data_IF_196824078045
#
_entry.id   IF_196824078045
#
_cell.length_a   1.000
_cell.length_b   1.000
_cell.length_c   1.000
_cell.angle_alpha   90.00
_cell.angle_beta   90.00
_cell.angle_gamma   90.00
#
_symmetry.space_group_name_H-M   'P 1'
#
loop_
_entity.id
_entity.type
_entity.pdbx_description
1 polymer ?
#
# COMPACT_ATOMS: atom_id res chain seq x y z
N UNK A 1 -7.41 31.86 -21.30
CA UNK A 1 -7.00 30.84 -19.81
C UNK A 1 -5.85 30.59 -20.13
N UNK A 2 -4.72 30.85 -19.16
CA UNK A 2 -3.70 30.04 -19.10
C UNK A 2 -3.88 28.48 -18.52
N UNK A 3 -3.62 27.75 -18.86
CA UNK A 3 -3.43 26.58 -18.37
C UNK A 3 -1.93 26.40 -17.56
N UNK A 4 -1.62 25.36 -16.59
CA UNK A 4 -0.15 25.09 -15.92
C UNK A 4 0.64 24.08 -16.55
N UNK A 5 1.54 24.50 -16.87
CA UNK A 5 2.34 23.95 -17.94
C UNK A 5 2.66 22.62 -17.83
N UNK A 6 2.70 22.21 -16.22
CA UNK A 6 2.96 20.52 -16.26
C UNK A 6 1.87 19.56 -16.73
N UNK A 7 0.55 20.27 -17.10
CA UNK A 7 -0.49 19.35 -17.42
C UNK A 7 -0.73 19.93 -18.97
N UNK A 8 -0.06 20.35 -20.32
CA UNK A 8 -0.28 20.54 -21.34
C UNK A 8 0.25 19.31 -22.30
N UNK A 9 0.44 18.42 -21.81
CA UNK A 9 0.50 17.18 -22.76
C UNK A 9 -0.97 16.56 -22.77
N UNK A 10 -1.84 16.84 -21.46
CA UNK A 10 -2.81 16.49 -21.65
C UNK A 10 -3.80 16.89 -22.97
N UNK A 11 -3.81 18.36 -22.88
CA UNK A 11 -4.25 18.85 -23.92
C UNK A 11 -4.02 18.68 -25.59
N UNK A 12 -2.94 18.18 -25.98
CA UNK A 12 -2.42 17.56 -26.95
C UNK A 12 -2.19 15.56 -27.13
N UNK A 13 -2.62 15.64 -26.10
CA UNK A 13 -2.49 13.59 -26.27
C UNK A 13 -4.01 13.39 -27.17
N UNK A 14 -3.74 12.19 -27.81
CA UNK A 14 -4.64 11.85 -28.38
C UNK A 14 -5.42 10.16 -27.41
N UNK A 15 -4.54 10.23 -26.21
CA UNK A 15 -5.16 8.79 -25.74
C UNK A 15 -6.46 8.84 -25.06
N UNK A 16 -7.30 8.54 -24.33
CA UNK A 16 -8.42 8.51 -23.96
C UNK A 16 -8.49 8.34 -22.56
N UNK A 17 -7.63 7.80 -21.85
CA UNK A 17 -7.96 7.84 -20.72
C UNK A 17 -6.78 8.78 -20.18
N UNK A 18 -6.84 9.45 -18.92
CA UNK A 18 -5.88 10.59 -18.79
C UNK A 18 -5.39 10.62 -17.12
N UNK A 19 -4.50 9.88 -16.38
CA UNK A 19 -4.39 9.78 -14.92
C UNK A 19 -3.50 10.50 -14.42
N UNK A 20 -3.59 11.29 -13.56
CA UNK A 20 -2.94 12.28 -12.88
C UNK A 20 -2.87 12.11 -11.24
N UNK A 21 -1.16 11.94 -11.06
CA UNK A 21 -1.26 11.15 -9.57
C UNK A 21 -0.48 12.45 -9.03
N UNK A 22 -0.86 12.91 -8.02
CA UNK A 22 -0.05 14.18 -7.71
C UNK A 22 -0.09 14.73 -6.15
N UNK A 23 0.84 15.06 -5.09
CA UNK A 23 1.22 15.32 -4.18
C UNK A 23 0.41 16.47 -4.06
N UNK A 24 0.17 17.16 -2.34
CA UNK A 24 -0.87 18.12 -2.25
C UNK A 24 0.02 19.51 -3.07
N UNK A 25 -0.53 20.76 -3.54
CA UNK A 25 -0.63 21.85 -3.60
C UNK A 25 0.41 21.37 -5.46
N UNK A 26 -0.13 20.56 -5.95
CA UNK A 26 0.90 20.67 -7.53
C UNK A 26 -0.53 20.83 -8.22
N UNK A 27 -1.51 21.40 -7.86
CA UNK A 27 -2.16 22.90 -9.00
C UNK A 27 -3.42 21.92 -9.71
N UNK A 28 -3.88 20.44 -9.39
CA UNK A 28 -4.16 19.45 -9.74
C UNK A 28 -5.90 19.96 -9.97
N UNK A 29 -6.47 20.69 -8.69
CA UNK A 29 -7.81 20.84 -9.19
C UNK A 29 -8.02 21.64 -10.06
N UNK A 30 -7.15 22.91 -9.70
CA UNK A 30 -7.58 24.11 -10.59
C UNK A 30 -7.20 23.57 -12.22
N UNK A 31 -6.31 22.84 -13.15
CA UNK A 31 -6.42 21.99 -13.74
C UNK A 31 -7.26 21.74 -14.45
N UNK A 32 -8.09 20.54 -13.40
CA UNK A 32 -8.99 20.20 -13.97
C UNK A 32 -9.94 20.97 -13.99
N UNK A 33 -10.34 22.19 -13.10
CA UNK A 33 -11.52 23.00 -14.00
C UNK A 33 -11.23 23.85 -15.07
N UNK A 34 -10.16 24.17 -15.11
CA UNK A 34 -9.30 24.95 -16.47
C UNK A 34 -10.02 24.25 -17.75
N UNK A 35 -9.66 22.84 -18.08
CA UNK A 35 -9.86 21.88 -19.04
C UNK A 35 -11.25 21.20 -18.72
N UNK A 36 -12.41 21.44 -18.15
CA UNK A 36 -13.45 21.33 -17.57
C UNK A 36 -14.34 22.54 -18.34
N UNK A 37 -13.77 23.91 -17.82
CA UNK A 37 -14.39 25.26 -18.46
C UNK A 37 -14.08 25.29 -20.09
N UNK A 38 -12.85 25.12 -20.53
CA UNK A 38 -12.44 25.20 -21.81
C UNK A 38 -13.70 24.06 -22.75
N UNK A 39 -13.91 22.77 -22.56
CA UNK A 39 -14.34 21.70 -23.37
C UNK A 39 -15.95 22.61 -23.24
N UNK A 40 -16.22 23.24 -21.71
CA UNK A 40 -17.49 23.52 -21.62
C UNK A 40 -17.72 24.76 -22.68
N UNK A 41 -16.87 25.57 -22.95
CA UNK A 41 -17.16 26.55 -23.91
C UNK A 41 -16.83 26.57 -25.50
N UNK A 42 -15.94 25.30 -25.89
CA UNK A 42 -15.39 25.26 -26.83
C UNK A 42 -16.09 23.65 -27.60
N UNK A 43 -16.68 23.02 -27.42
CA UNK A 43 -17.40 21.57 -27.63
C UNK A 43 -18.66 22.15 -27.47
N UNK A 44 -19.61 21.68 -28.68
CA UNK A 44 -20.90 21.38 -28.08
C UNK A 44 -21.12 20.39 -27.73
N UNK A 45 -20.27 20.08 -26.22
CA UNK A 45 -20.69 18.69 -25.54
C UNK A 45 -21.25 19.50 -23.78
N UNK A 46 -21.23 17.99 -23.55
CA UNK A 46 -21.81 18.19 -21.78
C UNK A 46 -20.46 17.34 -21.31
N UNK A 47 -20.26 17.97 -19.98
CA UNK A 47 -19.08 17.39 -19.02
C UNK A 47 -19.81 16.39 -17.83
N UNK A 48 -18.81 15.95 -17.42
CA UNK A 48 -19.28 14.93 -16.41
C UNK A 48 -18.48 14.95 -15.04
N UNK A 49 -18.74 15.42 -14.24
CA UNK A 49 -17.69 15.16 -12.76
C UNK A 49 -17.91 14.22 -12.17
N UNK A 50 -17.11 13.47 -11.26
CA UNK A 50 -17.60 12.73 -10.82
C UNK A 50 -16.44 12.60 -9.37
N UNK A 51 -17.28 11.85 -8.24
CA UNK A 51 -16.49 12.00 -7.01
C UNK A 51 -17.14 10.95 -6.20
N UNK A 52 -16.71 10.21 -5.33
CA UNK A 52 -16.95 8.99 -4.18
C UNK A 52 -18.32 9.72 -3.66
N UNK A 53 -18.46 10.62 -2.72
CA UNK A 53 -19.70 11.05 -2.37
C UNK A 53 -20.66 12.20 -2.97
N UNK A 54 -21.25 12.52 -3.22
CA UNK A 54 -22.01 13.42 -4.25
C UNK A 54 -22.15 14.66 -2.96
N UNK A 55 -22.53 14.73 -1.88
CA UNK A 55 -22.33 15.92 -1.31
C UNK A 55 -20.95 16.48 -1.23
N UNK A 56 -20.04 15.60 -1.18
CA UNK A 56 -18.57 16.63 -1.22
C UNK A 56 -18.18 17.63 -2.38
N UNK A 57 -18.91 17.30 -3.86
CA UNK A 57 -18.57 18.00 -4.85
C UNK A 57 -19.27 19.17 -4.99
N UNK A 58 -20.30 19.88 -4.06
CA UNK A 58 -20.17 21.09 -4.08
C UNK A 58 -19.62 21.95 -3.54
N UNK A 59 -18.37 21.76 -2.33
CA UNK A 59 -17.48 22.45 -1.62
C UNK A 59 -16.07 22.42 -2.63
N UNK A 60 -16.38 21.16 -3.19
CA UNK A 60 -14.91 21.28 -3.91
C UNK A 60 -14.92 21.81 -5.25
N UNK A 61 -15.09 20.64 -6.71
CA UNK A 61 -14.95 20.99 -7.94
C UNK A 61 -16.03 21.76 -8.65
N UNK A 62 -16.96 21.73 -7.95
CA UNK A 62 -18.18 22.91 -8.14
C UNK A 62 -18.12 24.47 -8.06
N UNK A 63 -17.42 24.79 -6.73
CA UNK A 63 -16.60 26.08 -6.48
C UNK A 63 -15.54 26.11 -7.36
N UNK A 64 -14.37 24.97 -7.43
CA UNK A 64 -12.98 25.24 -8.26
C UNK A 64 -13.77 25.83 -9.90
N UNK A 65 -14.73 25.45 -9.91
CA UNK A 65 -15.01 25.44 -11.47
C UNK A 65 -15.82 26.93 -11.40
N UNK A 66 -16.54 27.10 -11.05
CA UNK A 66 -16.99 28.82 -10.65
C UNK A 66 -15.85 29.64 -10.31
N UNK A 67 -14.87 29.66 -9.16
CA UNK A 67 -13.77 30.07 -9.08
C UNK A 67 -13.04 30.36 -11.13
N UNK A 68 -13.03 29.58 -11.38
CA UNK A 68 -12.21 29.85 -12.61
C UNK A 68 -13.15 30.38 -13.60
N UNK A 69 -14.68 29.96 -13.82
CA UNK A 69 -15.45 30.64 -14.41
C UNK A 69 -15.43 32.32 -14.26
N UNK A 70 -15.09 33.17 -12.88
CA UNK A 70 -15.25 34.43 -12.38
C UNK A 70 -13.74 35.07 -12.98
N UNK A 71 -12.57 34.23 -12.38
CA UNK A 71 -11.33 34.41 -13.41
C UNK A 71 -11.32 34.80 -14.36
N UNK A 72 -12.29 34.35 -15.51
CA UNK A 72 -12.27 34.09 -16.64
C UNK A 72 -13.29 35.16 -17.84
N UNK A 73 -13.93 35.60 -16.69
CA UNK A 73 -14.88 36.56 -16.89
C UNK A 73 -16.18 35.69 -17.44
N UNK A 74 -16.20 34.25 -17.61
CA UNK A 74 -17.01 33.77 -18.55
C UNK A 74 -18.49 33.46 -17.15
N UNK A 75 -18.14 33.79 -16.12
CA UNK A 75 -19.57 33.55 -15.02
C UNK A 75 -20.97 33.81 -15.12
N UNK A 76 -20.61 35.12 -16.40
CA UNK A 76 -22.33 35.50 -16.81
C UNK A 76 -22.88 34.87 -17.74
N UNK A 77 -22.07 34.21 -18.69
CA UNK A 77 -22.43 33.16 -19.69
C UNK A 77 -23.10 31.98 -19.43
N UNK A 78 -23.30 31.55 -17.93
CA UNK A 78 -23.76 30.17 -17.25
C UNK A 78 -24.52 30.44 -16.19
N UNK A 79 -25.56 29.07 -16.06
CA UNK A 79 -26.61 29.32 -14.87
C UNK A 79 -26.10 28.10 -14.12
N UNK A 80 -26.22 28.40 -12.53
CA UNK A 80 -25.59 27.65 -11.67
C UNK A 80 -26.54 27.07 -11.06
N UNK A 81 -26.68 26.27 -10.50
CA UNK A 81 -27.91 25.09 -9.86
C UNK A 81 -26.89 24.25 -8.72
N UNK A 82 -27.73 24.46 -7.14
CA UNK A 82 -27.20 23.45 -6.05
C UNK A 82 -28.08 22.65 -6.01
N UNK A 83 -29.49 22.64 -6.61
CA UNK A 83 -30.52 21.64 -6.65
C UNK A 83 -31.13 20.68 -7.98
N UNK A 84 -30.75 19.79 -8.54
CA UNK A 84 -29.76 19.50 -8.55
C UNK A 84 -28.79 20.17 -9.29
N UNK A 85 -27.27 19.37 -8.15
CA UNK A 85 -26.23 20.18 -9.08
C UNK A 85 -25.47 20.13 -10.34
N UNK A 86 -25.48 21.26 -10.86
CA UNK A 86 -25.04 21.42 -12.29
C UNK A 86 -24.53 23.00 -12.76
N UNK A 87 -24.11 23.26 -13.68
CA UNK A 87 -24.06 24.35 -14.47
C UNK A 87 -24.28 24.52 -15.83
N UNK A 88 -24.85 25.35 -15.93
CA UNK A 88 -25.49 25.52 -17.87
C UNK A 88 -25.25 26.59 -18.39
N UNK A 89 -24.47 25.97 -19.61
CA UNK A 89 -24.03 27.29 -20.97
C UNK A 89 -25.22 27.85 -21.32
N UNK A 90 -25.47 29.71 -21.48
CA UNK A 90 -26.22 30.17 -22.04
C UNK A 90 -26.27 30.32 -23.26
N UNK A 91 -24.93 29.85 -23.79
CA UNK A 91 -24.67 30.14 -25.09
C UNK A 91 -24.75 28.63 -25.74
N UNK A 92 -24.69 28.05 -26.01
CA UNK A 92 -24.54 26.79 -26.49
C UNK A 92 -25.04 25.47 -25.31
N UNK A 93 -25.93 26.02 -24.79
CA UNK A 93 -26.82 25.29 -23.74
C UNK A 93 -25.83 23.75 -23.30
N UNK A 94 -24.98 23.68 -22.86
CA UNK A 94 -23.97 22.87 -22.31
C UNK A 94 -24.39 22.39 -21.22
N UNK A 95 -24.26 21.65 -20.67
CA UNK A 95 -24.22 20.90 -19.04
C UNK A 95 -23.04 20.52 -18.45
N UNK A 96 -22.78 20.76 -17.71
CA UNK A 96 -21.88 20.19 -16.25
C UNK A 96 -22.75 19.65 -15.21
N UNK A 97 -22.31 18.50 -15.58
CA UNK A 97 -23.01 17.40 -14.16
C UNK A 97 -22.36 16.89 -13.49
N UNK A 98 -22.66 16.87 -12.08
CA UNK A 98 -22.22 16.50 -10.78
C UNK A 98 -22.49 14.75 -10.61
N UNK A 99 -21.52 14.11 -10.16
CA UNK A 99 -22.18 12.73 -9.58
C UNK A 99 -21.22 11.81 -8.58
N UNK A 100 -22.53 10.92 -7.37
CA UNK A 100 -21.51 10.57 -6.67
C UNK A 100 -21.48 9.34 -7.54
N UNK A 101 -20.42 8.19 -7.35
CA UNK A 101 -20.11 7.24 -7.33
C UNK A 101 -19.24 6.04 -6.57
N UNK A 102 -19.14 6.77 -5.37
CA UNK A 102 -18.76 5.59 -4.34
C UNK A 102 -20.06 4.95 -4.04
N UNK A 103 -20.07 3.44 -3.31
CA UNK A 103 -21.00 2.92 -2.40
C UNK A 103 -22.69 3.18 -2.85
N UNK A 104 -23.51 3.62 -2.57
CA UNK A 104 -24.87 4.00 -2.47
C UNK A 104 -25.17 4.96 -3.76
N UNK A 105 -24.46 5.63 -3.66
CA UNK A 105 -24.50 6.77 -4.95
C UNK A 105 -24.51 6.08 -6.15
N UNK A 106 -23.23 4.85 -6.74
CA UNK A 106 -23.20 4.15 -7.61
C UNK A 106 -24.66 3.74 -8.29
N UNK A 107 -25.15 3.08 -7.35
CA UNK A 107 -26.91 2.86 -8.23
C UNK A 107 -27.62 3.29 -8.28
N UNK A 108 -27.57 4.92 -8.02
CA UNK A 108 -28.55 6.38 -8.46
C UNK A 108 -27.75 6.35 -10.10
N UNK A 109 -27.07 6.30 -10.41
CA UNK A 109 -26.07 6.73 -11.35
C UNK A 109 -26.74 5.47 -12.64
N UNK A 110 -27.17 4.49 -12.44
CA UNK A 110 -27.55 3.44 -13.46
C UNK A 110 -28.63 4.25 -14.44
N UNK A 111 -29.61 5.09 -13.98
CA UNK A 111 -30.45 5.82 -14.91
C UNK A 111 -30.01 7.45 -15.28
N UNK A 112 -28.58 7.14 -15.58
CA UNK A 112 -27.98 8.87 -15.88
C UNK A 112 -28.40 8.72 -17.27
N UNK A 113 -29.01 10.10 -18.19
CA UNK A 113 -29.17 10.68 -19.26
C UNK A 113 -28.20 12.00 -19.36
N UNK A 114 -28.24 12.16 -20.67
CA UNK A 114 -27.71 13.50 -21.20
C UNK A 114 -28.49 13.68 -22.40
N UNK A 115 -28.18 15.09 -22.48
CA UNK A 115 -29.24 15.82 -23.90
C UNK A 115 -27.88 15.68 -25.24
N UNK A 116 -26.84 15.75 -24.87
CA UNK A 116 -25.46 16.11 -25.87
C UNK A 116 -24.81 14.74 -25.32
N UNK A 117 -23.52 14.08 -25.97
CA UNK A 117 -22.69 13.27 -25.74
C UNK A 117 -21.47 14.12 -24.88
N UNK A 118 -20.70 13.43 -24.22
CA UNK A 118 -19.97 14.06 -23.08
C UNK A 118 -18.45 14.24 -23.52
N UNK A 119 -17.84 15.63 -23.45
CA UNK A 119 -16.26 15.68 -24.30
C UNK A 119 -15.29 15.32 -23.28
N UNK A 120 -16.04 15.16 -21.49
CA UNK A 120 -14.71 14.92 -20.72
C UNK A 120 -15.83 14.20 -19.34
N UNK A 121 -15.36 12.76 -19.02
CA UNK A 121 -15.85 12.69 -18.07
C UNK A 121 -14.15 12.57 -17.15
N UNK A 122 -14.88 13.16 -15.88
CA UNK A 122 -13.78 13.72 -15.10
C UNK A 122 -14.03 12.80 -13.38
N UNK A 123 -13.07 11.97 -12.76
CA UNK A 123 -12.99 11.43 -11.57
C UNK A 123 -11.98 12.57 -10.27
N UNK A 124 -12.56 12.90 -9.39
CA UNK A 124 -11.76 13.57 -8.78
C UNK A 124 -11.46 12.82 -7.26
N UNK A 125 -10.63 13.34 -6.84
CA UNK A 125 -10.21 12.26 -5.61
C UNK A 125 -10.06 10.29 -5.69
N UNK A 126 -10.31 10.13 -7.01
CA UNK A 126 -9.93 8.93 -7.46
C UNK A 126 -9.86 7.60 -6.05
N UNK A 127 -9.08 7.59 -5.25
CA UNK A 127 -8.27 7.29 -4.41
C UNK A 127 -9.58 6.87 -3.39
N UNK A 128 -10.51 7.89 -3.10
CA UNK A 128 -11.41 7.63 -2.29
C UNK A 128 -12.69 6.79 -2.79
N UNK A 129 -12.81 5.90 -3.49
CA UNK A 129 -13.80 5.05 -4.26
C UNK A 129 -13.19 3.55 -3.29
N UNK A 130 -14.08 3.27 -3.00
CA UNK A 130 -14.18 1.94 -2.30
C UNK A 130 -13.13 1.16 -2.84
N UNK A 131 -13.54 0.92 -4.57
CA UNK A 131 -12.15 -0.49 -5.32
C UNK A 131 -12.64 0.10 -6.53
N UNK A 132 -11.60 -0.83 -7.40
CA UNK A 132 -11.37 -0.80 -8.74
C UNK A 132 -12.97 -0.74 -9.40
N UNK A 133 -13.49 -1.93 -8.78
CA UNK A 133 -14.92 -2.38 -8.99
C UNK A 133 -15.96 -1.53 -9.07
N UNK A 134 -15.78 -0.61 -8.16
CA UNK A 134 -16.71 0.76 -8.08
C UNK A 134 -16.38 1.66 -9.71
N UNK A 135 -14.92 1.68 -10.04
CA UNK A 135 -14.64 2.63 -11.14
C UNK A 135 -15.48 1.93 -12.29
N UNK A 136 -14.82 0.51 -12.43
CA UNK A 136 -14.90 -0.24 -13.58
C UNK A 136 -16.70 -0.19 -13.96
N UNK A 137 -17.49 -0.56 -12.59
CA UNK A 137 -19.30 0.01 -12.90
C UNK A 137 -19.90 1.42 -13.31
N UNK A 138 -19.24 2.62 -12.77
CA UNK A 138 -19.08 3.45 -12.88
C UNK A 138 -18.62 3.91 -14.29
N UNK A 139 -17.49 3.78 -15.01
CA UNK A 139 -17.29 3.91 -16.64
C UNK A 139 -18.36 3.13 -17.75
N UNK A 140 -18.61 1.61 -17.10
CA UNK A 140 -19.49 1.03 -17.90
C UNK A 140 -21.02 1.79 -18.25
N UNK A 141 -21.20 2.87 -17.07
CA UNK A 141 -22.73 3.28 -16.77
C UNK A 141 -22.38 4.51 -17.70
N UNK A 142 -21.14 5.38 -18.01
CA UNK A 142 -20.90 6.65 -18.62
C UNK A 142 -20.46 6.76 -19.88
N UNK A 143 -19.53 5.64 -19.93
CA UNK A 143 -18.92 5.35 -21.43
C UNK A 143 -19.44 5.64 -22.56
N UNK A 144 -20.44 4.64 -22.29
CA UNK A 144 -21.65 4.95 -23.83
C UNK A 144 -22.27 6.24 -24.27
N UNK A 145 -22.13 7.10 -22.82
CA UNK A 145 -21.85 8.64 -23.24
C UNK A 145 -21.28 9.81 -24.00
N UNK A 146 -20.02 8.99 -23.77
CA UNK A 146 -18.40 9.43 -23.93
C UNK A 146 -18.63 9.87 -25.59
N UNK A 147 -17.60 10.69 -26.52
CA UNK A 147 -17.74 11.13 -27.74
C UNK A 147 -16.97 10.59 -28.02
N UNK A 148 -17.07 9.56 -29.46
CA UNK A 148 -16.30 8.89 -30.09
C UNK A 148 -14.95 9.90 -30.44
N UNK A 149 -14.74 10.94 -30.61
CA UNK A 149 -13.56 11.16 -31.59
C UNK A 149 -12.62 11.96 -30.53
N UNK A 150 -13.39 13.22 -29.40
CA UNK A 150 -13.09 13.74 -28.65
C UNK A 150 -12.96 13.70 -27.34
N UNK A 151 -14.06 12.65 -26.93
CA UNK A 151 -14.17 12.55 -25.29
C UNK A 151 -13.13 11.74 -24.68
N UNK A 152 -12.62 12.11 -23.37
CA UNK A 152 -11.78 11.69 -22.79
C UNK A 152 -12.14 11.25 -21.46
N UNK A 153 -11.25 10.57 -20.61
CA UNK A 153 -11.37 10.66 -19.05
C UNK A 153 -10.40 10.59 -18.35
N UNK A 154 -10.55 11.82 -17.23
CA UNK A 154 -9.57 12.38 -16.74
C UNK A 154 -9.97 12.24 -15.25
N UNK A 155 -8.78 11.28 -14.41
CA UNK A 155 -8.53 10.57 -13.39
C UNK A 155 -7.77 11.18 -12.59
N UNK A 156 -8.27 12.31 -11.43
CA UNK A 156 -7.26 12.68 -10.63
C UNK A 156 -7.33 12.10 -8.92
N UNK A 157 -5.79 11.97 -8.72
CA UNK A 157 -6.12 11.45 -7.48
C UNK A 157 -4.11 11.58 -6.55
N UNK A 158 -4.47 11.90 -4.85
CA UNK A 158 -3.94 11.53 -4.49
C UNK A 158 -3.06 10.55 -3.91
N UNK A 159 -1.78 9.70 -4.18
CA UNK A 159 -1.49 8.03 -3.54
C UNK A 159 -1.92 8.15 -2.24
N UNK A 160 -2.13 6.81 -2.54
CA UNK A 160 -2.65 6.81 -0.90
C UNK A 160 -0.94 6.04 -0.46
N UNK A 161 -1.16 5.81 1.17
CA UNK A 161 0.20 5.53 1.78
C UNK A 161 0.87 4.47 1.52
N UNK A 162 0.18 3.39 1.28
CA UNK A 162 0.60 1.69 0.83
C UNK A 162 0.34 1.54 -0.72
N UNK A 163 1.09 0.98 -1.02
CA UNK A 163 1.61 0.80 -2.60
C UNK A 163 0.18 -0.26 -3.02
N UNK A 164 0.32 -1.35 -2.16
CA UNK A 164 -0.99 -2.22 -2.59
C UNK A 164 -2.37 -1.68 -2.48
N UNK A 165 -2.55 -0.45 -2.47
CA UNK A 165 -3.94 0.71 -1.96
C UNK A 165 -4.47 0.12 -3.99
N UNK A 166 -5.86 -0.06 -4.25
CA UNK A 166 -6.07 -0.14 -5.61
C UNK A 166 -5.89 0.54 -6.75
N UNK A 167 -6.08 1.96 -6.07
CA UNK A 167 -5.86 3.09 -6.87
C UNK A 167 -3.90 3.51 -7.12
N UNK A 168 -3.09 3.10 -6.77
CA UNK A 168 -1.59 2.75 -6.97
C UNK A 168 -1.20 1.90 -7.55
N UNK A 169 -1.94 0.74 -7.56
CA UNK A 169 -1.69 -0.45 -8.17
C UNK A 169 -2.22 -0.22 -9.72
N UNK A 170 -3.62 0.52 -9.74
CA UNK A 170 -4.10 0.68 -11.10
C UNK A 170 -3.75 1.93 -11.53
N UNK A 171 -2.46 2.91 -10.88
CA UNK A 171 -2.02 3.85 -11.57
C UNK A 171 -0.58 2.98 -12.23
N UNK A 172 -0.18 2.12 -11.59
CA UNK A 172 1.32 1.20 -11.69
C UNK A 172 1.12 0.51 -12.90
N UNK A 173 -0.31 -0.09 -12.99
CA UNK A 173 -0.48 -1.03 -14.62
C UNK A 173 -0.71 -0.48 -15.26
N UNK A 174 -1.04 0.66 -15.47
CA UNK A 174 -1.42 1.83 -16.43
C UNK A 174 -0.53 2.29 -17.15
N UNK A 175 0.53 2.57 -16.71
CA UNK A 175 1.81 3.43 -16.52
C UNK A 175 2.15 2.98 -18.39
N UNK A 176 2.40 1.41 -18.60
CA UNK A 176 2.56 0.65 -20.07
C UNK A 176 1.57 0.75 -20.62
N UNK A 177 0.13 0.83 -20.63
CA UNK A 177 -0.66 0.78 -21.14
C UNK A 177 -1.01 1.67 -22.51
N UNK A 178 -0.90 1.57 -23.87
CA UNK A 178 -0.79 2.23 -24.77
C UNK A 178 -1.97 3.53 -25.03
N UNK A 179 -3.20 3.02 -24.34
CA UNK A 179 -4.32 3.88 -24.01
C UNK A 179 -4.34 4.56 -22.86
N UNK A 180 -3.27 4.67 -22.30
CA UNK A 180 -3.26 5.71 -21.09
C UNK A 180 -2.09 6.90 -21.20
N UNK A 181 -2.60 7.84 -21.00
CA UNK A 181 -1.83 8.76 -20.71
C UNK A 181 -1.65 9.19 -18.88
N UNK A 182 -0.34 8.76 -17.99
CA UNK A 182 0.06 8.32 -16.76
C UNK A 182 0.63 9.89 -16.73
N UNK A 183 0.24 10.45 -15.73
CA UNK A 183 1.45 11.90 -15.51
C UNK A 183 1.32 11.52 -13.79
N UNK A 184 3.08 12.13 -13.12
CA UNK A 184 2.91 12.34 -12.23
C UNK A 184 3.59 13.79 -11.59
N UNK A 185 3.02 14.31 -10.80
CA UNK A 185 3.11 15.88 -10.72
C UNK A 185 3.06 16.30 -9.16
N UNK A 186 3.81 17.82 -8.53
CA UNK A 186 4.19 17.84 -7.52
C UNK A 186 4.26 19.30 -7.16
N UNK A 187 4.37 19.75 -6.09
CA UNK A 187 4.39 21.15 -5.58
C UNK A 187 5.47 22.12 -6.58
N UNK A 188 6.43 21.35 -6.92
CA UNK A 188 7.86 21.60 -7.69
C UNK A 188 7.56 22.09 -9.11
N UNK A 189 6.19 21.93 -9.38
CA UNK A 189 6.02 21.68 -11.00
C UNK A 189 5.14 22.63 -11.14
N UNK A 190 4.87 22.99 -10.34
CA UNK A 190 4.42 24.85 -9.88
C UNK A 190 4.61 25.70 -8.78
N UNK A 191 5.97 25.65 -8.55
CA UNK A 191 6.72 26.22 -7.33
C UNK A 191 6.50 27.75 -7.63
N UNK A 192 6.39 28.02 -8.81
CA UNK A 192 6.60 30.01 -9.28
C UNK A 192 5.25 30.32 -9.22
N UNK A 193 4.59 29.67 -9.04
CA UNK A 193 2.64 30.24 -8.74
C UNK A 193 2.24 29.88 -7.51
N UNK A 194 3.01 29.40 -6.36
CA UNK A 194 2.95 29.23 -5.00
C UNK A 194 2.94 30.62 -4.04
N UNK A 195 2.46 30.75 -3.34
CA UNK A 195 3.00 31.92 -2.24
C UNK A 195 4.10 31.51 -1.66
N UNK A 196 4.91 32.54 -0.97
CA UNK A 196 6.04 32.04 -0.51
C UNK A 196 5.87 31.68 1.33
N UNK A 197 4.64 31.86 1.32
CA UNK A 197 4.17 31.39 2.46
C UNK A 197 3.98 29.59 2.49
N UNK A 198 3.65 29.56 1.20
CA UNK A 198 3.45 28.10 1.33
C UNK A 198 4.76 27.26 1.16
N UNK A 199 5.59 27.76 0.22
CA UNK A 199 6.92 27.31 0.24
C UNK A 199 7.48 27.00 1.29
N UNK A 200 7.68 28.35 2.28
CA UNK A 200 8.08 28.03 3.49
C UNK A 200 7.60 27.04 4.72
N UNK A 201 6.29 26.95 4.13
CA UNK A 201 5.45 25.58 5.25
C UNK A 201 5.93 24.60 4.56
N UNK A 202 5.93 24.63 3.23
CA UNK A 202 6.58 23.23 2.51
C UNK A 202 8.04 22.76 2.89
N UNK A 203 8.84 23.71 2.86
CA UNK A 203 10.35 23.46 3.04
C UNK A 203 10.47 23.48 4.79
N UNK A 204 9.73 24.00 5.49
CA UNK A 204 9.44 23.38 7.10
C UNK A 204 9.39 21.76 7.39
N UNK A 205 8.21 21.37 6.56
CA UNK A 205 7.80 19.78 6.69
C UNK A 205 8.75 18.87 5.95
N UNK A 206 9.40 19.43 4.96
CA UNK A 206 10.89 18.79 4.35
C UNK A 206 11.93 18.42 5.28
N UNK A 207 12.13 19.75 6.23
CA UNK A 207 13.27 19.24 7.31
C UNK A 207 13.12 18.68 8.65
N UNK A 208 11.34 18.82 8.80
CA UNK A 208 11.31 18.36 10.13
C UNK A 208 10.73 16.54 9.80
N UNK A 209 9.95 16.42 8.66
CA UNK A 209 8.97 15.63 8.63
C UNK A 209 9.47 14.64 7.05
N UNK A 210 10.88 14.54 6.60
CA UNK A 210 11.17 14.33 5.31
C UNK A 210 10.10 13.47 4.57
N UNK A 211 9.98 12.32 5.42
CA UNK A 211 8.92 11.08 4.45
C UNK A 211 7.65 11.58 5.06
N UNK A 212 6.85 12.54 5.23
CA UNK A 212 6.02 13.02 5.42
C UNK A 212 5.86 14.20 4.31
N UNK A 213 6.67 14.90 4.13
CA UNK A 213 6.95 15.39 3.11
C UNK A 213 6.98 14.81 1.51
N UNK A 214 7.65 13.95 1.37
CA UNK A 214 7.84 13.20 0.07
C UNK A 214 6.47 12.65 -0.20
N UNK A 215 5.93 11.93 0.68
CA UNK A 215 4.49 11.57 0.59
C UNK A 215 3.50 12.72 0.32
N UNK A 216 3.44 13.82 1.07
CA UNK A 216 2.29 14.93 0.93
C UNK A 216 2.29 16.04 0.07
N UNK A 217 3.53 16.45 -0.19
CA UNK A 217 3.66 17.08 -1.47
C UNK A 217 4.41 16.58 -2.85
N UNK A 218 5.51 15.60 -2.65
CA UNK A 218 5.63 15.17 -4.15
C UNK A 218 5.02 13.74 -4.38
N UNK A 219 3.89 13.23 -3.87
CA UNK A 219 3.29 12.28 -4.22
C UNK A 219 3.68 11.06 -4.44
N UNK A 220 5.13 10.65 -3.53
CA UNK A 220 5.35 9.14 -3.56
C UNK A 220 4.73 8.62 -2.47
N UNK A 221 4.44 7.28 -2.88
CA UNK A 221 4.04 6.26 -2.43
C UNK A 221 5.39 5.31 -1.30
N UNK A 222 5.49 5.80 0.18
CA UNK A 222 6.35 5.25 0.50
C UNK A 222 6.06 3.98 1.79
N UNK A 223 4.75 3.43 1.92
CA UNK A 223 4.02 2.77 2.98
C UNK A 223 4.09 3.30 4.45
N UNK A 224 4.65 4.04 4.36
CA UNK A 224 4.94 5.12 5.69
C UNK A 224 4.30 6.19 6.59
N UNK A 225 2.83 6.28 5.78
CA UNK A 225 2.00 6.85 7.06
C UNK A 225 1.08 6.60 7.74
N UNK A 226 1.06 5.95 8.88
CA UNK A 226 0.49 5.42 9.87
C UNK A 226 1.00 3.45 9.37
N UNK A 227 1.50 3.02 9.03
CA UNK A 227 2.61 2.18 8.77
C UNK A 227 3.16 1.61 9.63
N UNK A 228 3.09 0.66 10.41
CA UNK A 228 3.82 0.02 11.54
C UNK A 228 4.86 -0.25 10.85
N UNK A 229 5.51 -1.07 9.88
CA UNK A 229 6.24 -1.60 9.20
C UNK A 229 7.17 -0.56 8.56
N UNK A 230 7.37 0.84 8.76
CA UNK A 230 7.70 1.83 7.80
C UNK A 230 9.18 2.18 7.19
N UNK A 231 10.09 1.35 7.68
CA UNK A 231 11.43 1.30 7.21
C UNK A 231 11.68 0.21 6.67
N UNK A 232 9.98 -0.85 6.18
CA UNK A 232 10.16 -2.21 4.90
C UNK A 232 10.38 -1.40 3.89
N UNK A 233 11.32 -1.48 2.95
CA UNK A 233 11.56 -1.09 1.80
C UNK A 233 11.39 -2.60 0.42
N UNK A 234 10.37 -2.56 -0.49
CA UNK A 234 10.54 -3.67 -0.69
C UNK A 234 11.78 -3.95 -2.05
N UNK A 235 11.81 -2.60 -2.63
CA UNK A 235 13.02 -2.41 -3.71
C UNK A 235 14.61 -2.94 -2.96
N UNK A 236 14.59 -2.82 -2.35
CA UNK A 236 15.83 -3.11 -0.94
C UNK A 236 15.64 -4.01 0.06
N UNK A 237 14.30 -4.74 0.24
CA UNK A 237 14.75 -5.61 1.55
C UNK A 237 14.05 -6.93 0.77
N UNK A 238 13.45 -6.70 -0.31
CA UNK A 238 12.91 -8.44 -0.88
C UNK A 238 13.98 -8.61 -1.63
N UNK A 239 14.51 -9.91 -1.67
CA UNK A 239 15.88 -10.27 -1.90
C UNK A 239 15.03 -11.53 -2.91
N UNK A 240 15.70 -11.72 -4.10
CA UNK A 240 14.93 -12.27 -5.44
C UNK A 240 16.23 -13.85 -4.87
N UNK A 241 15.67 -14.91 -5.18
CA UNK A 241 15.98 -15.98 -4.56
C UNK A 241 17.42 -16.50 -4.75
N UNK A 242 18.17 -16.04 -5.54
CA UNK A 242 19.39 -15.99 -6.60
C UNK A 242 20.49 -15.49 -5.35
N UNK A 243 19.34 -14.27 -4.80
CA UNK A 243 20.40 -13.37 -4.20
C UNK A 243 20.45 -14.16 -2.95
N UNK A 244 19.33 -14.45 -2.19
CA UNK A 244 19.06 -15.36 -1.15
C UNK A 244 20.27 -16.62 -0.77
N UNK A 245 19.74 -17.44 -1.87
CA UNK A 245 20.68 -18.66 -1.51
C UNK A 245 22.10 -18.15 -2.21
N UNK A 246 22.10 -17.04 -2.35
CA UNK A 246 24.27 -16.40 -2.59
C UNK A 246 24.96 -16.31 -1.01
N UNK A 247 23.90 -15.31 -0.14
CA UNK A 247 24.18 -15.08 1.31
C UNK A 247 24.12 -16.11 1.95
N UNK A 248 22.73 -17.52 1.82
CA UNK A 248 23.23 -18.43 2.45
C UNK A 248 24.81 -18.97 2.54
N UNK A 249 25.11 -19.43 0.82
CA UNK A 249 26.00 -20.23 0.71
C UNK A 249 27.65 -19.47 1.42
N UNK A 250 27.40 -18.41 1.07
CA UNK A 250 28.68 -16.70 1.82
C UNK A 250 28.68 -17.30 3.41
N UNK A 251 27.42 -17.20 3.91
CA UNK A 251 27.95 -16.96 5.51
C UNK A 251 27.02 -18.28 6.37
N UNK A 252 26.42 -19.27 5.75
CA UNK A 252 25.91 -20.42 6.21
C UNK A 252 25.18 -19.63 7.28
N UNK A 253 23.85 -20.90 7.45
CA UNK A 253 22.70 -20.80 8.65
C UNK A 253 23.35 -21.06 9.95
N UNK A 254 23.27 -20.10 10.87
CA UNK A 254 23.47 -20.39 12.15
C UNK A 254 22.42 -20.84 13.07
N UNK A 255 20.96 -20.56 13.11
CA UNK A 255 19.92 -21.01 13.40
C UNK A 255 19.03 -20.48 12.60
N UNK A 256 17.62 -21.35 12.91
CA UNK A 256 16.48 -20.80 12.01
C UNK A 256 15.44 -21.30 13.35
N UNK A 257 14.50 -19.89 13.24
CA UNK A 257 13.94 -19.33 14.30
C UNK A 257 12.38 -19.23 13.64
N UNK A 258 11.49 -20.21 13.93
CA UNK A 258 9.60 -20.17 13.02
C UNK A 258 8.97 -19.75 14.12
N UNK A 259 8.97 -18.28 14.12
CA UNK A 259 6.79 -17.76 14.84
C UNK A 259 6.45 -18.35 13.69
N UNK A 260 5.66 -18.48 14.74
CA UNK A 260 3.92 -18.92 14.47
C UNK A 260 3.07 -18.17 14.61
N UNK A 261 1.88 -17.98 14.48
CA UNK A 261 0.85 -17.32 14.74
C UNK A 261 -0.75 -18.00 14.39
N UNK A 262 -1.32 -18.70 15.61
CA UNK A 262 -2.22 -19.70 15.13
C UNK A 262 -3.72 -19.17 15.33
N UNK A 263 -3.92 -19.74 14.21
CA UNK A 263 -5.48 -19.14 14.21
C UNK A 263 -6.31 -20.70 13.93
N UNK A 264 -7.59 -20.53 14.18
CA UNK A 264 -8.54 -21.58 13.67
C UNK A 264 -9.58 -21.14 13.13
N UNK A 265 -10.52 -20.27 13.73
CA UNK A 265 -11.96 -20.06 12.56
C UNK A 265 -12.31 -18.97 11.71
N UNK A 266 -11.26 -17.70 12.37
CA UNK A 266 -11.15 -16.52 11.60
C UNK A 266 -9.94 -16.07 10.56
N UNK A 267 -8.98 -16.12 11.61
CA UNK A 267 -8.04 -15.15 11.11
C UNK A 267 -6.59 -16.10 10.52
N UNK A 268 -6.04 -15.94 9.89
CA UNK A 268 -5.17 -16.94 9.05
C UNK A 268 -3.79 -17.77 10.48
N UNK A 269 -3.59 -18.82 9.90
CA UNK A 269 -2.26 -19.24 10.41
C UNK A 269 -1.43 -18.97 9.81
N UNK A 270 -0.21 -17.92 10.43
CA UNK A 270 1.02 -17.67 9.75
C UNK A 270 2.25 -18.14 10.36
N UNK A 271 2.71 -18.41 9.63
CA UNK A 271 4.37 -19.23 9.90
C UNK A 271 5.42 -18.90 9.57
N UNK A 272 6.38 -17.80 10.04
CA UNK A 272 7.49 -16.89 9.12
C UNK A 272 8.68 -17.88 9.42
N UNK A 273 10.00 -18.27 8.59
CA UNK A 273 10.90 -18.68 9.32
C UNK A 273 11.53 -17.49 9.07
N UNK A 274 12.71 -17.21 10.17
CA UNK A 274 13.86 -16.44 10.13
C UNK A 274 14.78 -17.21 9.93
N UNK A 275 15.74 -17.51 9.04
CA UNK A 275 17.19 -17.90 9.35
C UNK A 275 18.00 -16.85 9.78
N UNK A 276 18.78 -17.04 10.87
CA UNK A 276 19.76 -16.04 11.48
C UNK A 276 21.17 -16.76 10.27
N UNK A 277 21.99 -15.66 10.13
CA UNK A 277 22.97 -15.77 9.18
C UNK A 277 24.61 -16.09 10.29
N UNK A 278 25.51 -16.44 10.15
CA UNK A 278 26.51 -16.57 10.93
C UNK A 278 27.43 -14.87 11.42
N UNK A 279 27.42 -14.20 10.24
CA UNK A 279 27.42 -12.80 9.65
C UNK A 279 26.47 -11.66 10.55
N UNK A 280 25.19 -12.40 11.75
CA UNK A 280 24.30 -11.81 11.99
C UNK A 280 23.08 -10.83 11.19
N UNK A 281 22.93 -11.33 9.79
CA UNK A 281 21.94 -11.00 9.08
C UNK A 281 21.16 -12.14 9.50
N UNK A 282 19.47 -11.59 8.90
CA UNK A 282 18.28 -12.44 9.09
C UNK A 282 17.79 -12.06 7.50
N UNK A 283 17.43 -13.14 7.55
CA UNK A 283 16.41 -13.77 6.51
C UNK A 283 15.39 -14.81 5.98
N UNK A 284 13.97 -13.95 6.10
CA UNK A 284 12.96 -14.38 5.84
C UNK A 284 12.58 -15.71 4.86
N UNK A 285 12.66 -17.03 4.40
CA UNK A 285 12.67 -17.81 3.65
C UNK A 285 11.01 -17.81 3.53
N UNK A 286 11.05 -19.48 3.06
CA UNK A 286 9.16 -19.82 2.46
C UNK A 286 8.44 -19.56 3.68
N UNK A 287 7.82 -18.86 3.70
CA UNK A 287 6.64 -18.85 4.54
C UNK A 287 5.05 -19.85 4.56
N UNK A 288 4.73 -20.31 5.81
CA UNK A 288 3.76 -21.09 5.95
C UNK A 288 2.54 -20.07 5.77
N UNK A 289 1.03 -20.18 5.21
CA UNK A 289 -0.17 -19.19 5.65
C UNK A 289 -1.31 -20.53 5.40
N UNK A 290 -2.01 -20.38 5.65
CA UNK A 290 -3.47 -20.76 5.62
C UNK A 290 -4.56 -19.90 6.03
N UNK A 291 -4.92 -19.33 5.34
CA UNK A 291 -6.56 -18.45 5.53
C UNK A 291 -7.87 -19.62 5.69
N UNK A 292 -8.46 -20.06 6.83
CA UNK A 292 -9.99 -20.50 6.83
C UNK A 292 -10.61 -19.80 5.89
N UNK A 293 -10.65 -18.44 5.52
CA UNK A 293 -11.98 -18.19 4.59
C UNK A 293 -11.80 -18.59 3.51
N UNK A 294 -11.10 -18.82 2.75
CA UNK A 294 -10.75 -19.76 1.64
C UNK A 294 -10.53 -21.09 1.24
N UNK A 295 -9.80 -21.66 2.50
CA UNK A 295 -8.73 -22.97 2.26
C UNK A 295 -10.25 -23.77 3.93
N UNK A 296 -11.18 -22.95 4.19
CA UNK A 296 -11.43 -24.35 5.33
C UNK A 296 -11.03 -24.15 6.77
N UNK A 297 -11.46 -24.02 7.93
CA UNK A 297 -10.94 -24.01 9.10
C UNK A 297 -10.37 -25.15 9.51
N UNK A 298 -9.40 -25.14 10.35
CA UNK A 298 -8.55 -26.55 10.87
C UNK A 298 -8.43 -26.23 11.74
N UNK A 299 -9.01 -27.52 12.84
CA UNK A 299 -8.24 -27.46 13.90
C UNK A 299 -7.05 -28.16 14.12
N UNK A 300 -6.45 -28.26 15.50
CA UNK A 300 -4.98 -28.22 15.56
C UNK A 300 -4.73 -29.46 15.21
N UNK A 301 -5.28 -30.90 15.25
CA UNK A 301 -4.61 -31.75 14.72
C UNK A 301 -4.37 -32.52 13.70
N UNK A 302 -5.64 -31.34 12.48
CA UNK A 302 -5.11 -31.42 11.21
C UNK A 302 -4.24 -30.06 10.78
N UNK A 303 -3.85 -28.88 11.95
CA UNK A 303 -2.42 -28.12 11.25
C UNK A 303 -1.58 -28.73 11.12
N UNK A 304 -1.25 -29.12 12.68
CA UNK A 304 0.19 -30.28 12.85
C UNK A 304 0.64 -31.01 11.95
N UNK A 305 -0.13 -31.64 10.95
CA UNK A 305 0.75 -32.26 10.13
C UNK A 305 0.95 -31.28 8.96
N UNK A 306 0.12 -30.78 8.88
CA UNK A 306 0.82 -29.58 7.80
C UNK A 306 2.09 -28.94 8.03
N UNK A 307 1.93 -28.34 9.45
CA UNK A 307 3.36 -27.80 9.73
C UNK A 307 4.72 -28.59 9.55
N UNK A 308 4.50 -29.39 10.44
CA UNK A 308 5.65 -30.51 10.22
C UNK A 308 5.82 -30.58 9.47
N UNK A 309 5.33 -30.58 7.91
CA UNK A 309 5.77 -31.04 6.53
C UNK A 309 6.20 -29.52 5.56
N UNK A 310 5.64 -28.79 6.20
CA UNK A 310 6.55 -27.34 6.17
C UNK A 310 7.85 -27.64 6.68
N UNK A 311 8.09 -27.58 7.55
CA UNK A 311 9.39 -27.14 8.78
C UNK A 311 10.23 -28.35 8.31
N UNK A 312 10.20 -29.79 7.52
CA UNK A 312 10.99 -30.82 7.00
C UNK A 312 11.37 -30.41 5.16
N UNK A 313 10.44 -29.81 4.79
CA UNK A 313 10.59 -29.00 3.53
C UNK A 313 11.92 -27.70 3.60
N UNK A 314 12.05 -27.07 4.74
CA UNK A 314 12.84 -25.99 4.88
C UNK A 314 14.28 -26.92 5.48
N UNK A 315 13.89 -27.79 6.85
CA UNK A 315 15.06 -28.67 6.41
C UNK A 315 16.06 -28.99 5.53
N UNK A 316 15.09 -29.82 4.35
CA UNK A 316 15.56 -30.65 3.64
C UNK A 316 16.21 -29.56 2.36
N UNK A 317 15.59 -28.56 1.96
CA UNK A 317 15.91 -27.15 1.14
C UNK A 317 16.98 -27.02 1.63
N UNK A 318 17.55 -26.27 2.70
CA UNK A 318 18.60 -25.67 3.22
C UNK A 318 19.66 -26.63 4.32
N UNK A 319 19.54 -27.96 4.19
CA UNK A 319 20.50 -29.40 4.44
C UNK A 319 20.86 -28.71 6.30
N UNK A 320 19.37 -28.15 6.68
CA UNK A 320 19.27 -28.20 8.45
C UNK A 320 19.94 -29.00 9.17
N UNK A 321 19.36 -30.30 8.98
CA UNK A 321 19.56 -31.19 9.94
C UNK A 321 20.88 -31.81 9.27
N UNK A 322 21.50 -31.85 8.42
CA UNK A 322 22.53 -32.24 7.89
C UNK A 322 24.26 -31.73 8.59
N UNK A 323 23.73 -30.07 8.17
CA UNK A 323 24.54 -29.00 9.16
C UNK A 323 24.40 -29.11 10.71
N UNK A 324 23.36 -29.76 11.24
CA UNK A 324 23.43 -29.78 12.51
C UNK A 324 22.72 -28.13 13.08
N UNK A 325 21.81 -27.89 12.02
CA UNK A 325 21.43 -26.06 12.45
C UNK A 325 20.19 -26.20 13.79
N UNK A 326 20.73 -25.27 14.65
CA UNK A 326 19.82 -25.37 15.51
C UNK A 326 18.08 -24.82 15.19
N UNK A 327 16.79 -25.60 14.99
CA UNK A 327 15.54 -25.10 14.87
C UNK A 327 14.98 -24.71 16.06
N UNK A 328 14.10 -23.49 16.10
CA UNK A 328 13.53 -22.72 17.57
C UNK A 328 11.83 -22.61 16.66
N UNK A 329 11.00 -22.73 17.41
CA UNK A 329 9.74 -22.89 17.18
C UNK A 329 9.31 -21.72 18.50
N UNK A 330 8.80 -20.56 18.26
CA UNK A 330 7.99 -20.00 18.45
C UNK A 330 6.74 -19.55 18.54
N UNK A 331 5.76 -20.02 19.43
CA UNK A 331 4.11 -19.67 18.96
C UNK A 331 3.94 -19.16 20.05
N UNK A 332 2.66 -17.67 19.26
CA UNK A 332 2.17 -17.12 20.64
C UNK A 332 1.10 -18.31 21.27
N UNK A 333 1.06 -17.49 22.91
CA UNK A 333 0.94 -17.79 24.03
C UNK A 333 -0.97 -18.37 23.93
N UNK A 334 -1.53 -17.18 22.91
CA UNK A 334 -3.11 -17.22 23.01
C UNK A 334 -3.30 -19.21 22.37
N UNK A 335 -1.98 -19.42 21.97
CA UNK A 335 -2.13 -21.29 21.02
C UNK A 335 -1.90 -21.71 22.08
N UNK A 336 -2.10 -22.02 23.01
CA UNK A 336 -1.92 -22.97 24.33
C UNK A 336 -1.58 -24.45 23.98
N UNK A 337 -2.95 -24.50 23.31
CA UNK A 337 -3.04 -26.29 22.79
C UNK A 337 -2.27 -26.71 21.86
N UNK A 338 -2.02 -25.64 20.67
CA UNK A 338 -1.34 -25.91 19.29
C UNK A 338 0.30 -26.04 20.20
N UNK A 339 0.73 -25.01 21.50
CA UNK A 339 2.14 -25.28 21.99
C UNK A 339 2.14 -26.63 22.84
N UNK A 340 1.49 -27.02 23.50
CA UNK A 340 1.44 -28.36 23.94
C UNK A 340 1.43 -29.65 22.83
N UNK A 341 0.73 -29.63 22.14
CA UNK A 341 0.41 -30.75 21.12
C UNK A 341 1.94 -30.40 20.49
N UNK A 342 2.19 -29.47 19.97
CA UNK A 342 4.15 -29.60 18.76
C UNK A 342 5.26 -29.62 20.16
N UNK A 343 4.83 -28.89 21.28
CA UNK A 343 6.26 -29.82 22.45
C UNK A 343 5.60 -31.30 22.89
N UNK A 344 4.52 -31.74 22.41
CA UNK A 344 4.86 -32.97 22.90
C UNK A 344 5.12 -34.08 21.72
N UNK A 345 5.03 -33.59 20.75
CA UNK A 345 5.09 -34.27 18.88
C UNK A 345 6.71 -33.75 18.78
N UNK A 346 6.97 -32.39 18.79
CA UNK A 346 8.04 -32.13 18.61
C UNK A 346 9.48 -31.99 18.89
N UNK A 347 9.05 -32.22 20.13
CA UNK A 347 10.39 -31.58 21.46
C UNK A 347 11.49 -32.16 21.21
N UNK A 348 11.82 -33.56 20.65
CA UNK A 348 12.84 -34.47 20.21
C UNK A 348 13.40 -33.50 19.61
N UNK A 349 13.02 -32.84 18.34
CA UNK A 349 13.55 -32.69 16.87
C UNK A 349 14.05 -30.84 17.22
N UNK A 350 12.93 -29.96 17.62
CA UNK A 350 13.11 -28.56 17.56
C UNK A 350 13.00 -28.04 19.79
N UNK A 351 13.16 -26.95 19.68
CA UNK A 351 13.18 -25.89 20.53
C UNK A 351 11.58 -25.30 20.62
N UNK A 352 10.31 -25.86 21.28
CA UNK A 352 9.15 -25.00 21.48
C UNK A 352 9.38 -24.07 22.46
N UNK A 353 8.85 -22.78 21.95
CA UNK A 353 8.70 -21.81 22.99
C UNK A 353 7.27 -21.44 22.90
N UNK A 354 6.66 -20.97 24.08
CA UNK A 354 5.69 -20.27 23.88
C UNK A 354 6.18 -18.57 24.53
N UNK A 355 5.46 -17.67 23.44
CA UNK A 355 5.81 -16.47 23.36
C UNK A 355 4.68 -15.75 23.73
N UNK A 356 4.34 -14.79 24.77
CA UNK A 356 3.32 -13.71 25.60
C UNK A 356 3.63 -12.27 24.88
N UNK A 357 2.65 -12.24 24.01
CA UNK A 357 2.81 -10.72 23.49
C UNK A 357 2.16 -9.75 24.33
N UNK A 358 3.19 -8.86 25.42
CA UNK A 358 2.66 -7.98 26.54
C UNK A 358 2.70 -6.53 25.83
N UNK A 359 3.83 -6.27 24.64
CA UNK A 359 4.14 -4.81 24.32
C UNK A 359 4.26 -4.88 22.77
N UNK A 360 3.42 -4.87 22.41
CA UNK A 360 2.63 -4.57 20.62
C UNK A 360 3.72 -3.48 20.20
N UNK A 361 4.06 -2.48 20.40
CA UNK A 361 4.85 -1.39 19.90
C UNK A 361 6.11 -1.37 19.97
N UNK A 362 7.00 -2.31 21.26
CA UNK A 362 8.26 -2.63 21.35
C UNK A 362 8.36 -3.61 20.40
N UNK A 363 7.56 -4.50 19.91
CA UNK A 363 7.91 -5.59 19.00
C UNK A 363 7.69 -4.81 17.50
N UNK A 364 6.90 -4.10 17.22
CA UNK A 364 6.68 -3.74 16.01
C UNK A 364 8.62 -2.93 15.95
N UNK A 365 8.73 -2.07 16.87
CA UNK A 365 9.99 -1.39 16.54
C UNK A 365 11.48 -2.21 16.35
N UNK A 366 11.06 -3.48 17.36
CA UNK A 366 12.36 -4.62 16.44
C UNK A 366 12.22 -4.85 15.58
N UNK A 367 11.36 -5.09 14.57
CA UNK A 367 11.43 -5.68 13.50
C UNK A 367 11.72 -3.78 12.45
N UNK A 368 11.09 -2.96 13.06
CA UNK A 368 11.57 -1.41 12.37
C UNK A 368 12.76 -1.63 12.23
N UNK A 369 13.84 -1.66 13.67
CA UNK A 369 14.63 -1.30 13.52
C UNK A 369 15.97 -2.67 12.82
N UNK A 370 15.15 -3.71 12.57
CA UNK A 370 15.89 -4.67 11.89
C UNK A 370 16.14 -4.35 10.44
N UNK A 371 14.88 -4.22 10.12
CA UNK A 371 14.78 -3.50 8.34
C UNK A 371 16.08 -1.80 8.49
N UNK A 372 15.74 -1.16 9.16
CA UNK A 372 16.15 0.15 8.96
C UNK A 372 18.18 0.09 9.31
N UNK A 373 18.08 -1.09 9.94
CA UNK A 373 19.74 -1.24 10.53
C UNK A 373 20.27 -2.44 8.70
N UNK A 374 19.36 -2.40 8.17
CA UNK A 374 19.65 -3.61 7.12
C UNK A 374 20.04 -4.79 7.64
N UNK A 375 19.39 -5.39 8.45
CA UNK A 375 19.75 -6.64 8.65
C UNK A 375 18.85 -8.04 8.38
N UNK A 376 17.92 -7.51 7.88
CA UNK A 376 16.25 -8.03 7.61
C UNK A 376 16.35 -7.95 6.46
N UNK A 377 16.07 -9.29 5.48
CA UNK A 377 15.67 -9.21 4.11
C UNK A 377 14.71 -10.35 4.32
N UNK A 378 13.96 -10.15 3.16
CA UNK A 378 12.76 -11.43 3.11
C UNK A 378 13.34 -12.12 1.52
N UNK A 379 12.73 -13.02 1.17
CA UNK A 379 12.76 -14.29 0.30
C UNK A 379 11.59 -13.83 -1.03
N UNK A 380 12.01 -13.00 -1.94
CA UNK A 380 10.95 -12.97 -2.97
C UNK A 380 10.44 -14.92 -3.21
N UNK A 381 9.67 -15.25 -3.07
CA UNK A 381 9.30 -16.76 -3.46
C UNK A 381 8.53 -16.51 -4.51
N UNK A 382 8.12 -15.58 -5.13
CA UNK A 382 6.82 -15.04 -6.32
C UNK A 382 5.75 -15.83 -5.59
N UNK A 383 5.41 -16.08 -4.54
CA UNK A 383 4.33 -16.88 -4.01
C UNK A 383 4.05 -17.90 -2.94
N UNK A 384 3.33 -18.51 -2.62
CA UNK A 384 3.44 -19.16 -1.28
C UNK A 384 2.80 -20.95 -1.53
N UNK A 385 2.70 -21.49 -0.86
CA UNK A 385 2.93 -22.61 -0.94
C UNK A 385 1.56 -23.18 -0.09
N UNK A 386 0.70 -23.22 -0.56
CA UNK A 386 -0.32 -23.85 0.28
C UNK A 386 -0.42 -25.21 0.69
N UNK A 387 -0.19 -25.82 1.69
CA UNK A 387 0.20 -27.27 2.15
C UNK A 387 -1.09 -28.39 2.37
N UNK A 388 -2.43 -27.55 2.73
CA UNK A 388 -3.65 -28.03 2.64
C UNK A 388 -4.23 -28.86 1.29
N UNK A 389 -3.83 -27.16 -0.20
CA UNK A 389 -4.66 -28.15 -1.02
C UNK A 389 -3.31 -28.54 -2.24
N UNK A 390 -1.76 -28.41 -1.80
CA UNK A 390 -1.28 -28.90 -2.71
C UNK A 390 -0.68 -27.89 -3.59
N UNK A 391 -0.98 -26.79 -3.73
CA UNK A 391 -0.75 -25.72 -4.60
C UNK A 391 -0.16 -24.85 -4.51
N UNK A 392 0.56 -23.70 -5.27
CA UNK A 392 1.58 -23.30 -5.42
C UNK A 392 0.67 -21.41 -6.02
N UNK A 393 0.60 -20.67 -5.11
CA UNK A 393 -0.12 -19.33 -4.94
C UNK A 393 0.36 -18.12 -5.53
N UNK A 394 0.70 -18.42 -7.18
CA UNK A 394 1.49 -17.01 -7.69
C UNK A 394 1.28 -15.69 -7.12
N UNK A 395 2.00 -15.32 -6.92
CA UNK A 395 1.66 -13.37 -6.82
C UNK A 395 1.21 -13.15 -5.47
N UNK A 396 0.90 -14.06 -4.34
CA UNK A 396 0.45 -13.94 -3.03
C UNK A 396 1.58 -14.20 -2.36
N UNK A 397 1.84 -12.82 -1.70
CA UNK A 397 3.25 -12.75 -0.38
C UNK A 397 2.35 -12.13 0.33
N UNK A 398 1.53 -13.11 1.78
CA UNK A 398 1.18 -12.50 2.70
C UNK A 398 1.86 -11.86 3.95
N UNK A 399 3.21 -12.36 3.85
CA UNK A 399 4.57 -11.42 5.06
C UNK A 399 4.10 -9.85 4.30
N UNK A 400 4.67 -9.58 3.01
CA UNK A 400 5.10 -8.81 2.48
C UNK A 400 3.85 -7.99 2.09
N UNK A 401 2.61 -7.96 1.96
CA UNK A 401 1.36 -7.79 2.02
C UNK A 401 1.53 -6.90 3.15
N UNK A 402 1.50 -7.53 4.31
CA UNK A 402 1.10 -7.35 6.09
C UNK A 402 2.44 -6.31 6.28
N UNK A 403 3.46 -6.32 6.30
CA UNK A 403 4.57 -5.09 5.78
C UNK A 403 4.00 -3.91 5.29
N UNK A 404 3.59 -4.06 4.38
CA UNK A 404 3.45 -2.79 3.37
C UNK A 404 1.39 -2.45 4.22
N UNK A 405 0.90 -3.02 4.90
CA UNK A 405 -0.42 -2.74 4.99
C UNK A 405 -0.99 -2.42 6.34
N UNK A 406 -0.02 -3.17 7.17
CA UNK A 406 -0.62 -3.12 8.59
C UNK A 406 -0.23 -1.19 9.08
N UNK A 407 -1.23 -1.47 9.88
CA UNK A 407 -1.42 0.28 10.11
C UNK A 407 -1.62 0.34 11.77
N UNK A 408 -1.14 1.44 12.57
CA UNK A 408 -1.34 1.68 13.73
C UNK A 408 -3.11 2.04 14.15
N UNK A 409 -3.40 1.44 15.37
CA UNK A 409 -5.38 2.31 15.84
C UNK A 409 -4.93 3.64 15.46
N UNK A 410 -6.19 3.78 14.76
CA UNK A 410 -6.67 5.57 14.01
C UNK A 410 -6.64 6.43 15.68
N UNK A 411 -5.56 6.47 16.72
CA UNK A 411 -5.43 7.04 18.05
C UNK A 411 -4.45 8.04 18.21
N UNK A 412 -4.43 9.04 18.94
CA UNK A 412 -3.29 9.98 19.34
C UNK A 412 -2.26 9.18 20.00
N UNK A 413 -2.51 8.31 20.67
CA UNK A 413 -1.45 7.06 21.89
C UNK A 413 -2.27 5.89 21.00
N UNK A 414 -1.54 5.10 19.83
CA UNK A 414 -1.61 3.66 19.69
C UNK A 414 -1.67 2.94 20.23
N UNK A 415 -1.64 1.95 21.12
CA UNK A 415 -1.90 1.01 22.03
C UNK A 415 -1.47 -0.34 21.34
N UNK A 416 -1.92 -1.01 19.79
CA UNK A 416 -1.91 -1.82 19.03
C UNK A 416 -2.10 -1.66 17.20
N UNK A 417 -2.41 -2.26 16.73
CA UNK A 417 -2.56 -2.10 15.33
C UNK A 417 -4.03 -2.00 15.06
N UNK A 418 -4.29 -1.03 13.70
CA UNK A 418 -5.75 -1.48 12.97
C UNK A 418 -6.41 -2.99 12.85
N UNK A 419 -6.98 -3.42 14.09
CA UNK A 419 -7.96 -4.73 14.07
C UNK A 419 -8.23 -5.13 12.52
N UNK A 420 -8.88 -3.98 11.85
CA UNK A 420 -9.80 -4.09 10.22
C UNK A 420 -8.54 -4.73 9.56
N UNK A 421 -7.36 -4.82 9.65
CA UNK A 421 -6.39 -5.02 8.60
C UNK A 421 -5.34 -6.67 9.07
N UNK A 422 -5.46 -7.14 8.05
CA UNK A 422 -4.87 -8.79 8.70
C UNK A 422 -3.17 -8.35 9.20
N UNK A 423 -2.67 -9.36 10.18
CA UNK A 423 -1.60 -8.60 10.64
C UNK A 423 -0.74 -10.08 10.75
N UNK A 424 -1.60 -11.24 10.68
CA UNK A 424 -0.93 -12.55 11.50
C UNK A 424 0.34 -12.92 11.15
N UNK A 425 0.59 -12.51 9.52
CA UNK A 425 1.93 -13.15 9.22
C UNK A 425 2.95 -11.98 9.79
N UNK A 426 2.93 -10.83 10.24
CA UNK A 426 3.90 -9.64 10.36
C UNK A 426 3.96 -10.11 12.40
N UNK A 427 2.69 -10.40 12.98
CA UNK A 427 2.88 -10.61 14.48
C UNK A 427 4.13 -12.37 14.41
N UNK A 428 3.50 -13.40 12.81
CA UNK A 428 4.70 -14.23 13.65
C UNK A 428 5.80 -14.04 13.26
N UNK A 429 6.06 -12.72 12.18
CA UNK A 429 7.39 -12.73 12.00
C UNK A 429 8.51 -11.98 13.20
N UNK A 430 7.08 -11.03 14.04
CA UNK A 430 7.89 -10.44 15.64
C UNK A 430 7.96 -11.58 16.34
N UNK A 431 7.34 -12.66 15.89
CA UNK A 431 7.59 -13.28 17.77
C UNK A 431 8.89 -14.08 17.15
N UNK A 432 9.46 -14.26 16.08
CA UNK A 432 10.85 -14.91 15.49
C UNK A 432 12.13 -13.87 15.86
N UNK A 433 11.62 -12.71 15.83
CA UNK A 433 12.71 -11.68 15.52
C UNK A 433 12.85 -11.37 17.17
N UNK A 434 11.74 -11.24 18.01
CA UNK A 434 11.71 -11.08 19.71
C UNK A 434 12.46 -12.02 19.91
N UNK A 435 12.85 -13.54 19.95
CA UNK A 435 13.36 -13.92 20.42
C UNK A 435 14.89 -13.82 20.33
N UNK A 436 15.37 -13.53 19.10
CA UNK A 436 16.52 -13.91 18.99
C UNK A 436 17.08 -11.92 19.30
N UNK A 437 16.60 -10.93 19.00
CA UNK A 437 17.05 -9.49 19.43
C UNK A 437 16.86 -9.08 20.93
N UNK A 438 15.72 -9.65 21.60
CA UNK A 438 15.38 -9.10 22.78
C UNK A 438 16.08 -9.81 24.06
N UNK A 439 16.08 -11.41 23.68
CA UNK A 439 16.51 -12.08 24.68
C UNK A 439 17.73 -12.68 24.66
N UNK A 440 19.27 -12.31 24.05
CA UNK A 440 19.92 -12.87 23.68
C UNK A 440 20.55 -14.21 24.52
N UNK A 441 20.21 -13.99 25.73
CA UNK A 441 20.60 -14.68 26.90
C UNK A 441 20.11 -15.98 26.70
N UNK A 442 19.42 -16.24 26.37
CA UNK A 442 18.46 -17.55 26.22
C UNK A 442 19.10 -18.77 25.06
N UNK A 443 20.03 -18.12 24.34
CA UNK A 443 20.03 -18.91 23.19
C UNK A 443 22.11 -18.23 23.14
N UNK A 444 22.80 -18.99 22.82
CA UNK A 444 23.72 -19.42 22.88
C UNK A 444 24.80 -18.27 21.17
N UNK A 445 24.47 -17.24 21.20
CA UNK A 445 25.25 -16.62 20.14
C UNK A 445 26.58 -16.31 19.66
N UNK A 446 26.90 -16.72 18.23
CA UNK A 446 28.22 -15.93 18.38
C UNK A 446 28.53 -14.66 18.36
N UNK A 447 29.43 -14.27 20.07
CA UNK A 447 29.60 -12.84 19.94
C UNK A 447 29.72 -12.16 18.85
N UNK A 448 28.81 -10.68 18.58
CA UNK A 448 29.29 -10.27 17.55
C UNK A 448 30.60 -9.26 17.18
N UNK A 449 31.89 -9.90 16.99
CA UNK A 449 32.65 -9.59 16.62
C UNK A 449 32.92 -8.68 15.66
N UNK A 450 32.56 -7.14 15.87
CA UNK A 450 32.92 -5.79 15.26
C UNK A 450 32.03 -5.25 14.96
N UNK A 451 30.64 -4.94 15.01
CA UNK A 451 29.74 -3.67 15.44
C UNK A 451 29.85 -2.74 16.42
N UNK A 452 30.43 -3.35 17.77
CA UNK A 452 30.67 -2.27 18.88
C UNK A 452 32.14 -1.31 18.81
N UNK A 453 33.29 -2.13 17.96
CA UNK A 453 34.80 -1.66 17.73
C UNK A 453 34.05 -0.21 16.85
N UNK A 454 33.39 -0.24 16.04
CA UNK A 454 33.37 0.87 15.34
C UNK A 454 33.02 2.39 15.81
N UNK A 455 31.91 2.10 16.72
CA UNK A 455 31.46 3.26 17.15
C UNK A 455 32.29 3.94 18.17
N UNK A 456 33.34 2.83 18.84
CA UNK A 456 34.24 3.77 20.14
C UNK A 456 35.10 4.23 19.38
N UNK A 457 36.10 3.98 18.15
CA UNK A 457 36.93 4.61 17.38
C UNK A 457 36.43 5.85 16.93
N UNK A 458 35.37 6.53 16.76
CA UNK A 458 35.22 7.64 16.63
C UNK A 458 35.17 8.82 17.77
N UNK A 459 35.06 8.24 18.76
CA UNK A 459 34.82 9.44 20.34
C UNK A 459 35.76 9.96 20.45
N UNK A 460 36.84 8.73 20.22
CA UNK A 460 39.10 9.08 20.88
C UNK A 460 39.49 9.97 19.79
N UNK A 461 38.98 10.34 18.93
CA UNK A 461 39.66 11.03 18.15
C UNK A 461 38.68 12.37 17.60
N UNK A 462 38.33 13.48 18.40
CA UNK A 462 37.63 14.62 18.32
C UNK A 462 38.08 15.13 19.30
#
# INVERSE_FOLDING_TARGET
MLILEPYNEILDTDKRYVMIKSGRDAGKSKFSAQIIVKDFFQYERNVLVCRSNYGDLQDSMFQEIIDVLEEEHLIQFTDQRTRPLKIINKLNKNIIYFKGVGGADLSRTKGFKTSKKLSLIMFDELQQLPDQSNLDQALATFRRHLDDDIGKVLMCFNPEPQNSHWCNEFYRINQENPQYLTLWTSYRDIAGILSDVDLEAIEIERILNPDNYRYLYLGETNGLFGGVYHTFDRDYHLLTPQEVDNMIERHGIFQLILGIDPATTRDSTAGVPVAILNNGQCVVLECFHHDPQKHGALDNSRLYPLLDRWIRDLETKYELRFKGTPIHLVIDSAGADLVQLLQYQMSQRYKVWSYSQKKVIQMAQVVQNAFSKNILYVKDTGGIYNYKTNRFETNYLPLVTALESVLWEDTPNPRGFDKSIPNDDSDALTYALSMYLINPYTINFPRRQGFYERERKKEVIA
#
